data_IF_399329442815
#
_entry.id   IF_399329442815
#
_cell.length_a   1.000
_cell.length_b   1.000
_cell.length_c   1.000
_cell.angle_alpha   90.00
_cell.angle_beta   90.00
_cell.angle_gamma   90.00
#
_symmetry.space_group_name_H-M   'P 1'
#
loop_
_entity.id
_entity.type
_entity.pdbx_description
1 polymer ?
#
# COMPACT_ATOMS: atom_id res chain seq x y z
N UNK A 1 14.44 -20.65 2.72
CA UNK A 1 13.45 -19.96 1.60
C UNK A 1 12.52 -19.52 2.33
N UNK A 2 12.01 -18.02 2.00
CA UNK A 2 11.64 -17.09 3.17
C UNK A 2 9.90 -17.74 3.18
N UNK A 3 9.23 -17.26 4.72
CA UNK A 3 7.89 -17.77 4.22
C UNK A 3 7.15 -16.44 4.42
N UNK A 4 5.90 -16.97 3.89
CA UNK A 4 4.93 -15.55 4.08
C UNK A 4 5.08 -14.09 5.13
N UNK A 5 5.27 -14.46 5.93
CA UNK A 5 5.20 -13.10 6.60
C UNK A 5 6.90 -12.28 6.41
N UNK A 6 7.75 -12.91 6.05
CA UNK A 6 8.68 -12.46 5.64
C UNK A 6 8.78 -11.62 4.25
N UNK A 7 8.25 -12.81 3.53
CA UNK A 7 8.01 -12.47 1.53
C UNK A 7 6.90 -10.69 1.84
N UNK A 8 5.86 -11.28 3.15
CA UNK A 8 4.92 -9.61 2.92
C UNK A 8 5.33 -8.54 3.51
N UNK A 9 6.35 -8.79 4.47
CA UNK A 9 7.32 -7.80 5.02
C UNK A 9 8.40 -7.08 4.16
N UNK A 10 9.14 -7.82 3.12
CA UNK A 10 9.96 -7.29 2.83
C UNK A 10 9.23 -6.57 1.08
N UNK A 11 7.90 -7.07 0.78
CA UNK A 11 7.18 -6.73 -0.50
C UNK A 11 6.63 -4.83 0.28
N UNK A 12 6.81 -5.10 1.81
CA UNK A 12 6.12 -3.86 1.98
C UNK A 12 7.35 -2.83 2.48
N UNK A 13 8.27 -3.34 3.13
CA UNK A 13 9.55 -2.41 3.03
C UNK A 13 10.08 -1.74 1.71
N UNK A 14 10.19 -2.32 0.58
CA UNK A 14 10.33 -2.64 -0.50
C UNK A 14 8.98 -1.04 -0.97
N UNK A 15 7.59 -1.24 -0.88
CA UNK A 15 6.88 -0.31 -1.02
C UNK A 15 7.15 0.74 -0.45
N UNK A 16 7.26 1.11 0.95
CA UNK A 16 7.98 2.17 1.87
C UNK A 16 8.51 2.87 0.81
N UNK A 17 10.09 2.19 0.63
CA UNK A 17 11.25 3.00 0.09
C UNK A 17 10.89 3.55 -1.52
N UNK A 18 9.81 3.13 -2.00
CA UNK A 18 9.59 3.23 -3.26
C UNK A 18 8.66 4.39 -3.18
N UNK A 19 7.90 4.83 -2.04
CA UNK A 19 7.12 5.81 -2.19
C UNK A 19 7.77 7.05 -1.47
N UNK A 20 8.74 6.35 -0.69
CA UNK A 20 9.72 7.56 -0.07
C UNK A 20 10.14 8.23 -1.14
N UNK A 21 10.79 7.53 -2.13
CA UNK A 21 11.57 7.87 -3.19
C UNK A 21 10.70 8.50 -3.94
N UNK A 22 9.73 8.69 -3.98
CA UNK A 22 8.96 9.43 -4.48
C UNK A 22 8.20 11.00 -4.12
N UNK A 23 8.96 10.73 -2.71
CA UNK A 23 8.58 11.94 -2.12
C UNK A 23 7.36 11.92 -1.08
N UNK A 24 7.33 10.96 -0.80
CA UNK A 24 5.99 10.81 0.48
C UNK A 24 6.76 10.32 1.84
N UNK A 25 6.22 10.41 2.56
CA UNK A 25 6.49 10.38 4.03
C UNK A 25 5.76 9.02 4.89
N UNK A 26 6.08 8.57 5.18
CA UNK A 26 5.46 7.41 5.95
C UNK A 26 4.96 7.45 7.21
N UNK A 27 3.36 7.38 7.27
CA UNK A 27 2.87 7.93 8.47
C UNK A 27 2.62 6.67 9.49
N UNK A 28 2.70 5.36 8.80
CA UNK A 28 2.32 4.33 10.09
C UNK A 28 2.32 3.27 8.63
N UNK A 29 2.67 1.95 9.41
CA UNK A 29 2.78 0.57 9.18
C UNK A 29 1.78 -0.25 9.78
N UNK A 30 1.22 -1.33 9.13
CA UNK A 30 0.63 -2.87 9.36
C UNK A 30 -0.57 -2.34 10.63
N UNK A 31 -1.30 -1.43 10.80
CA UNK A 31 -1.83 -0.82 11.24
C UNK A 31 -3.58 -1.44 11.32
N UNK A 32 -4.24 -1.78 12.30
CA UNK A 32 -5.29 -3.08 12.34
C UNK A 32 -6.44 -2.11 12.78
N UNK A 33 -7.12 -2.20 11.64
CA UNK A 33 -8.63 -1.28 12.15
C UNK A 33 -9.68 -2.19 12.26
N UNK A 34 -11.27 -1.98 12.45
CA UNK A 34 -12.09 -2.59 11.95
C UNK A 34 -12.29 -3.47 10.40
N UNK A 35 -12.53 -4.49 10.45
CA UNK A 35 -12.76 -5.11 9.48
C UNK A 35 -11.05 -5.96 8.88
N UNK A 36 -10.06 -5.46 8.92
CA UNK A 36 -8.94 -5.33 8.07
C UNK A 36 -7.47 -4.42 9.07
N UNK A 37 -6.48 -4.60 7.85
CA UNK A 37 -5.11 -3.83 8.13
C UNK A 37 -5.14 -3.18 7.22
N UNK A 38 -4.49 -2.36 7.16
CA UNK A 38 -3.98 -0.85 6.12
C UNK A 38 -2.18 -1.17 6.43
N UNK A 39 -2.16 -1.75 5.56
CA UNK A 39 -0.56 -1.93 5.34
C UNK A 39 0.43 -1.10 5.24
N UNK A 40 -0.01 -0.07 4.81
CA UNK A 40 0.85 1.38 5.15
C UNK A 40 -0.24 2.46 4.86
N UNK A 41 0.32 3.43 5.31
CA UNK A 41 -0.05 5.62 5.51
C UNK A 41 0.83 6.10 5.20
N UNK A 42 0.76 6.58 4.30
CA UNK A 42 1.46 7.70 3.97
C UNK A 42 0.80 8.81 3.59
N UNK A 43 1.92 10.18 4.00
CA UNK A 43 1.79 11.60 3.54
C UNK A 43 2.09 12.22 2.07
N UNK A 44 1.01 12.26 0.82
CA UNK A 44 1.51 12.98 0.01
C UNK A 44 1.97 14.36 0.05
N UNK A 45 2.95 14.76 -0.18
CA UNK A 45 2.93 16.41 -0.11
C UNK A 45 3.04 17.00 -1.43
N UNK A 46 3.24 16.57 -2.61
CA UNK A 46 2.43 17.23 -3.83
C UNK A 46 1.22 17.37 -4.19
N UNK A 47 0.53 16.84 -3.44
CA UNK A 47 -1.38 16.67 -3.38
C UNK A 47 -1.68 17.01 -2.15
N UNK A 48 -0.99 17.50 -1.29
CA UNK A 48 -1.67 17.31 0.21
C UNK A 48 -2.59 16.19 0.31
N UNK A 49 -2.12 15.25 0.51
CA UNK A 49 -3.10 13.62 0.71
C UNK A 49 -2.73 12.81 1.41
N UNK A 50 -3.52 12.28 2.37
CA UNK A 50 -3.40 11.17 3.19
C UNK A 50 -3.70 9.91 2.01
N UNK A 51 -2.83 9.15 2.29
CA UNK A 51 -3.16 8.22 1.15
C UNK A 51 -2.89 6.93 2.25
N UNK A 52 -4.25 6.15 1.93
CA UNK A 52 -4.04 4.52 2.26
C UNK A 52 -3.38 3.57 1.50
N UNK A 53 -2.48 2.80 1.45
CA UNK A 53 -1.65 1.78 0.28
C UNK A 53 -2.03 0.21 1.12
N UNK A 54 -2.47 -0.82 -0.04
CA UNK A 54 -2.12 -1.59 -0.16
C UNK A 54 -1.56 -2.17 -1.03
N UNK A 55 -0.09 -3.36 0.30
CA UNK A 55 0.63 -3.87 -0.83
C UNK A 55 0.62 -5.00 -1.20
N UNK A 56 0.49 -5.52 -2.48
CA UNK A 56 0.49 -6.80 -3.18
C UNK A 56 1.73 -7.25 -3.30
N UNK A 57 2.18 -8.67 -2.79
CA UNK A 57 3.64 -8.70 -3.38
C UNK A 57 3.46 -10.43 -3.70
N UNK A 58 4.20 -10.60 -4.60
CA UNK A 58 4.16 -12.07 -5.46
C UNK A 58 5.29 -12.18 -6.14
N UNK A 59 5.35 -13.50 -5.99
CA UNK A 59 7.22 -14.04 -6.30
C UNK A 59 7.15 -14.48 -7.54
N UNK A 60 6.12 -14.03 -8.67
CA UNK A 60 5.75 -14.37 -9.57
C UNK A 60 5.13 -13.81 -10.82
N UNK A 61 4.83 -12.88 -12.01
CA UNK A 61 3.82 -12.44 -12.43
C UNK A 61 3.13 -13.62 -13.24
N UNK A 62 2.93 -14.56 -12.60
CA UNK A 62 2.53 -15.61 -13.70
C UNK A 62 0.53 -15.48 -13.46
N UNK A 63 -0.18 -14.63 -12.60
CA UNK A 63 -1.54 -14.14 -12.69
C UNK A 63 -1.97 -12.73 -13.20
N UNK A 64 -2.57 -12.24 -13.87
CA UNK A 64 -3.16 -11.05 -14.02
C UNK A 64 -1.90 -10.07 -13.69
N UNK A 65 -2.64 -9.00 -14.02
CA UNK A 65 -2.17 -7.79 -13.85
C UNK A 65 -2.29 -6.97 -12.80
N UNK A 66 -1.29 -6.17 -12.03
CA UNK A 66 -1.44 -5.49 -10.61
C UNK A 66 -2.99 -4.87 -10.93
N UNK A 67 -3.87 -3.90 -11.90
CA UNK A 67 -4.90 -4.00 -11.61
C UNK A 67 -5.80 -5.09 -11.57
N UNK A 68 -5.75 -6.27 -11.64
CA UNK A 68 -6.62 -7.31 -11.54
C UNK A 68 -7.18 -7.43 -9.91
N UNK A 69 -6.02 -7.17 -9.33
CA UNK A 69 -5.92 -7.27 -7.57
C UNK A 69 -6.95 -6.18 -7.25
N UNK A 70 -7.11 -4.97 -8.10
CA UNK A 70 -8.35 -3.85 -7.26
C UNK A 70 -9.85 -4.19 -7.49
N UNK A 71 -10.38 -4.77 -6.50
CA UNK A 71 -11.93 -4.55 -6.71
C UNK A 71 -12.54 -3.99 -5.98
N UNK A 72 -14.05 -3.55 -6.00
CA UNK A 72 -14.79 -2.39 -5.50
C UNK A 72 -14.69 -3.12 -4.18
N UNK A 73 -14.88 -3.94 -3.84
CA UNK A 73 -15.23 -4.79 -2.14
C UNK A 73 -13.54 -4.10 -1.41
N UNK A 74 -13.16 -4.50 -2.23
CA UNK A 74 -11.38 -4.52 -1.75
C UNK A 74 -11.00 -2.80 -1.01
N UNK A 75 -11.55 -1.82 -2.02
CA UNK A 75 -11.69 -0.06 -2.23
C UNK A 75 -12.58 0.04 -1.04
N UNK A 76 -13.82 -0.73 -1.23
CA UNK A 76 -14.47 -0.32 -0.45
C UNK A 76 -14.10 -0.01 1.54
N UNK A 77 -13.12 -1.45 1.64
CA UNK A 77 -12.88 -2.09 2.70
C UNK A 77 -11.74 -0.97 3.05
N UNK A 78 -10.97 -0.80 1.92
CA UNK A 78 -9.75 -0.26 2.31
C UNK A 78 -10.08 1.44 2.97
N UNK A 79 -10.90 2.22 2.23
CA UNK A 79 -11.90 3.38 2.20
C UNK A 79 -12.36 3.66 3.82
N UNK A 80 -12.72 2.13 4.20
CA UNK A 80 -13.27 2.56 5.40
C UNK A 80 -12.79 2.28 6.58
N UNK A 81 -11.24 1.72 6.05
CA UNK A 81 -10.18 1.52 7.35
C UNK A 81 -8.83 3.12 6.74
N UNK A 82 -9.00 3.27 6.16
CA UNK A 82 -8.53 4.79 6.15
C UNK A 82 -8.98 5.79 7.16
N UNK A 83 -10.50 5.84 6.86
CA UNK A 83 -11.45 6.90 7.40
C UNK A 83 -11.11 6.05 9.17
N UNK A 84 -11.21 4.84 9.40
CA UNK A 84 -11.14 5.05 10.79
C UNK A 84 -9.55 5.47 11.69
N UNK A 85 -8.21 5.06 10.83
CA UNK A 85 -7.01 5.74 10.91
C UNK A 85 -7.05 7.10 10.72
N UNK A 86 -7.63 7.81 9.89
CA UNK A 86 -7.82 8.71 10.50
C UNK A 86 -8.86 9.59 11.93
N UNK A 87 -10.17 8.77 11.78
CA UNK A 87 -10.56 9.25 13.53
C UNK A 87 -9.71 8.66 14.35
N UNK A 88 -8.55 7.57 14.70
CA UNK A 88 -7.86 7.51 15.17
C UNK A 88 -6.26 8.07 15.51
N UNK A 89 -6.35 9.72 14.86
CA UNK A 89 -4.84 9.65 14.22
C UNK A 89 -5.37 11.89 14.46
N UNK A 90 -4.25 12.60 14.90
CA UNK A 90 -4.67 13.99 14.78
C UNK A 90 -3.62 14.16 13.66
N UNK A 91 -4.33 13.93 12.57
CA UNK A 91 -3.39 13.83 10.99
C UNK A 91 -4.84 14.76 10.20
N UNK A 92 -4.13 15.63 9.50
CA UNK A 92 -5.00 16.39 8.33
C UNK A 92 -4.17 16.96 7.01
N UNK A 93 -4.69 16.58 6.26
CA UNK A 93 -5.05 17.18 4.72
C UNK A 93 -5.87 17.24 4.40
N UNK A 94 -5.86 18.20 2.69
CA UNK A 94 -6.64 18.61 1.95
C UNK A 94 -7.36 17.38 1.25
N UNK A 95 -6.97 16.06 0.92
CA UNK A 95 -7.41 14.98 0.81
C UNK A 95 -7.35 13.69 0.81
N UNK A 96 -7.76 13.01 0.72
CA UNK A 96 -7.58 11.46 0.46
C UNK A 96 -7.32 10.89 -0.29
N UNK A 97 -6.46 9.68 -0.51
CA UNK A 97 -6.62 9.04 -1.54
C UNK A 97 -6.04 7.35 -1.38
N UNK A 98 -6.35 6.29 -2.10
CA UNK A 98 -6.10 4.70 -1.93
C UNK A 98 -5.18 4.72 -3.04
N UNK A 99 -4.10 3.78 -2.77
CA UNK A 99 -3.31 3.58 -3.72
C UNK A 99 -2.84 1.67 -3.42
N UNK A 100 -2.23 1.41 -4.60
CA UNK A 100 -1.57 -0.19 -4.40
C UNK A 100 -0.05 0.32 -4.74
N UNK A 101 0.33 -0.47 -4.44
CA UNK A 101 1.50 -0.71 -4.49
C UNK A 101 1.89 -2.50 -5.15
N UNK A 102 2.49 -2.83 -6.10
CA UNK A 102 2.50 -4.18 -6.23
C UNK A 102 4.04 -4.62 -6.37
N UNK A 103 4.39 -5.91 -5.40
CA UNK A 103 6.01 -6.01 -5.26
C UNK A 103 5.67 -7.36 -6.29
N UNK A 104 6.87 -7.60 -7.20
CA UNK A 104 6.95 -8.32 -7.78
C UNK A 104 8.74 -9.52 -7.38
N UNK A 105 8.67 -10.39 -6.82
CA UNK A 105 10.55 -10.74 -6.00
C UNK A 105 10.45 -11.84 -7.47
N UNK A 106 11.24 -11.62 -7.76
CA UNK A 106 12.46 -12.39 -9.07
C UNK A 106 13.37 -13.26 -8.69
N UNK A 107 13.24 -14.72 -8.94
CA UNK A 107 14.66 -15.44 -8.66
C UNK A 107 15.70 -15.28 -9.25
N UNK A 108 16.84 -14.48 -8.75
CA UNK A 108 18.35 -14.04 -9.24
C UNK A 108 18.18 -12.51 -10.04
N UNK A 109 17.45 -11.57 -9.65
CA UNK A 109 16.78 -10.50 -10.37
C UNK A 109 16.28 -9.84 -9.40
N UNK A 110 16.15 -8.55 -9.63
CA UNK A 110 16.03 -7.19 -8.74
C UNK A 110 14.67 -7.41 -8.62
N UNK A 111 14.23 -7.28 -7.75
CA UNK A 111 12.58 -6.86 -7.60
C UNK A 111 12.13 -5.64 -8.22
N UNK A 112 10.43 -5.52 -8.45
CA UNK A 112 9.69 -4.87 -9.43
C UNK A 112 8.79 -4.39 -8.84
N UNK A 113 8.56 -3.36 -8.54
CA UNK A 113 7.59 -2.39 -7.51
C UNK A 113 7.17 -1.52 -8.37
N UNK A 114 5.65 -1.46 -8.84
CA UNK A 114 4.66 0.01 -9.04
C UNK A 114 3.72 0.13 -8.70
N UNK A 115 3.58 1.29 -8.79
CA UNK A 115 3.09 1.81 -7.88
C UNK A 115 1.52 2.13 -8.76
N UNK A 116 0.47 2.08 -8.39
CA UNK A 116 -0.93 2.25 -8.97
C UNK A 116 -1.63 2.89 -8.16
N UNK A 117 -1.28 4.35 -8.45
CA UNK A 117 -2.18 5.86 -7.26
C UNK A 117 -3.57 5.79 -8.18
N UNK A 118 -4.72 6.12 -6.78
CA UNK A 118 -6.13 6.40 -6.77
C UNK A 118 -6.67 5.27 -7.77
N UNK A 119 -6.85 3.93 -6.98
CA UNK A 119 -7.25 3.14 -7.19
C UNK A 119 -9.13 2.71 -6.87
N UNK A 120 -8.96 3.85 -6.06
CA UNK A 120 -11.01 3.86 -6.31
C UNK A 120 -11.54 5.22 -5.56
#
# INVERSE_FOLDING_TARGET
MRTRNETGRLGEDLAARLLENEGCTVLDRNWYGPGGELDLVVYDPGEDAVVGVEVKTRRTATYGTPHEAVTPRKVRRLRALLAAWLAAHDVHARSIRLDLVAVELRAGRPPHAEHLAEIG
#
